data_IF_545080936134
#
_entry.id   IF_545080936134
#
_cell.length_a   1.000
_cell.length_b   1.000
_cell.length_c   1.000
_cell.angle_alpha   90.00
_cell.angle_beta   90.00
_cell.angle_gamma   90.00
#
_symmetry.space_group_name_H-M   'P 1'
#
loop_
_entity.id
_entity.type
_entity.pdbx_description
1 polymer ?
#
# COMPACT_ATOMS: atom_id res chain seq x y z
N UNK A 1 -4.13 -15.47 7.60
CA UNK A 1 -3.41 -14.82 6.98
C UNK A 1 -2.80 -13.60 7.62
N UNK A 2 -2.13 -12.78 7.54
CA UNK A 2 -1.19 -11.26 7.33
C UNK A 2 -2.09 -10.55 6.02
N UNK A 3 -2.29 -9.77 6.52
CA UNK A 3 -3.02 -8.65 5.17
C UNK A 3 -2.06 -7.10 5.18
N UNK A 4 -1.85 -6.48 4.60
CA UNK A 4 -1.58 -5.53 4.35
C UNK A 4 -2.02 -4.17 3.98
N UNK A 5 -3.03 -3.51 4.72
CA UNK A 5 -2.95 -2.23 4.39
C UNK A 5 -2.48 -0.74 4.15
N UNK A 6 -2.17 0.10 2.87
CA UNK A 6 -1.30 0.51 3.11
C UNK A 6 -2.10 2.33 3.48
N UNK A 7 -1.37 3.18 4.34
CA UNK A 7 -2.49 4.16 4.87
C UNK A 7 -2.08 5.30 4.07
N UNK A 8 -1.57 5.42 3.45
CA UNK A 8 -1.63 6.41 1.49
C UNK A 8 -0.73 5.91 0.51
N UNK A 9 -1.79 6.11 -0.25
CA UNK A 9 -1.52 5.46 -2.05
C UNK A 9 -0.26 5.99 -2.48
N UNK A 10 0.94 5.61 -1.93
CA UNK A 10 2.36 5.73 -2.38
C UNK A 10 3.06 4.20 -2.52
N UNK A 11 3.89 4.03 -3.36
CA UNK A 11 4.90 2.79 -3.49
C UNK A 11 5.07 2.58 -2.75
N UNK A 12 6.02 3.52 -1.47
CA UNK A 12 6.67 3.43 -0.12
C UNK A 12 5.77 2.38 0.26
N UNK A 13 5.01 2.81 0.87
CA UNK A 13 4.11 1.87 1.46
C UNK A 13 3.42 0.65 1.03
N UNK A 14 4.11 0.11 -0.27
CA UNK A 14 3.82 -1.09 -0.65
C UNK A 14 5.24 -2.05 -0.22
N UNK A 15 6.68 -1.02 0.38
CA UNK A 15 7.84 -1.51 -0.72
C UNK A 15 8.46 -1.44 1.25
N UNK A 16 8.47 -0.21 1.99
CA UNK A 16 9.68 -0.31 3.15
C UNK A 16 9.15 -0.88 3.71
N UNK A 17 7.96 -0.89 4.55
CA UNK A 17 7.36 -1.86 5.63
C UNK A 17 8.05 -3.11 5.64
N UNK A 18 8.30 -3.77 4.12
CA UNK A 18 8.25 -5.44 4.11
C UNK A 18 10.63 -5.15 4.57
N UNK A 19 10.82 -4.45 3.37
CA UNK A 19 12.57 -4.33 2.92
C UNK A 19 13.58 -3.62 4.64
N UNK A 20 12.68 -2.61 5.28
CA UNK A 20 13.51 -1.92 5.77
C UNK A 20 13.99 -2.93 6.88
N UNK A 21 14.96 -2.22 7.46
CA UNK A 21 15.48 -2.88 8.99
C UNK A 21 14.65 -3.49 10.00
N UNK A 22 13.61 -2.47 10.38
CA UNK A 22 12.51 -3.06 11.03
C UNK A 22 10.94 -3.13 10.44
N UNK A 23 11.18 -4.55 9.61
CA UNK A 23 10.18 -5.07 8.59
C UNK A 23 9.11 -5.27 9.86
N UNK A 24 7.44 -4.71 9.22
CA UNK A 24 6.39 -5.74 9.64
C UNK A 24 6.48 -6.67 10.08
N UNK A 25 6.93 -7.84 9.35
CA UNK A 25 7.09 -9.06 9.45
C UNK A 25 7.76 -9.40 10.32
N UNK A 26 8.40 -8.39 11.32
CA UNK A 26 9.97 -8.81 12.40
C UNK A 26 10.84 -9.66 11.32
N UNK A 27 10.55 -10.23 10.23
CA UNK A 27 11.88 -10.96 9.28
C UNK A 27 12.61 -10.74 9.14
N UNK A 28 14.10 -11.88 9.70
CA UNK A 28 15.26 -11.59 10.40
C UNK A 28 16.11 -11.52 8.19
N UNK A 29 15.16 -11.19 7.12
CA UNK A 29 15.41 -11.30 5.96
C UNK A 29 16.13 -9.24 5.80
N UNK A 30 16.86 -9.50 5.01
CA UNK A 30 17.66 -7.77 5.29
C UNK A 30 18.55 -7.95 3.78
N UNK A 31 17.86 -6.78 2.72
CA UNK A 31 18.72 -6.59 1.60
C UNK A 31 19.08 -4.78 1.68
N UNK A 32 20.32 -5.29 1.49
CA UNK A 32 21.51 -4.27 1.80
C UNK A 32 21.55 -2.85 0.98
N UNK A 33 20.80 -3.39 -0.24
CA UNK A 33 20.79 -2.52 -1.14
C UNK A 33 19.10 -1.79 -1.14
N UNK A 34 18.37 -2.60 -1.15
CA UNK A 34 16.70 -1.89 -0.26
C UNK A 34 16.84 -0.85 0.47
N UNK A 35 17.43 -1.42 1.83
CA UNK A 35 17.52 -0.64 2.73
C UNK A 35 18.60 0.85 3.03
N UNK A 36 19.76 0.25 2.76
CA UNK A 36 20.74 1.36 2.29
C UNK A 36 20.75 2.21 1.15
N UNK A 37 20.09 2.05 0.19
CA UNK A 37 20.28 3.00 -1.46
C UNK A 37 18.52 3.18 -1.89
N UNK A 38 17.91 1.80 -1.89
CA UNK A 38 16.63 2.60 -3.28
C UNK A 38 15.45 2.89 -1.77
N UNK A 39 14.99 2.63 -1.16
CA UNK A 39 14.66 3.28 0.07
C UNK A 39 14.90 4.38 0.42
N UNK A 40 16.08 4.97 0.68
CA UNK A 40 16.38 6.17 0.77
C UNK A 40 16.56 6.98 -0.30
N UNK A 41 16.69 6.75 -1.49
CA UNK A 41 16.64 7.30 -2.88
C UNK A 41 15.05 7.36 -2.90
N UNK A 42 14.54 6.61 -2.39
CA UNK A 42 12.86 6.77 -3.30
C UNK A 42 12.20 7.71 -2.56
N UNK A 43 12.59 8.31 -1.45
CA UNK A 43 11.92 8.85 -0.46
C UNK A 43 12.46 10.32 -0.61
N UNK A 44 13.99 10.62 -1.23
CA UNK A 44 14.41 11.71 -1.59
C UNK A 44 13.73 12.29 -3.07
N UNK A 45 13.33 11.84 -3.97
CA UNK A 45 13.14 11.73 -4.74
C UNK A 45 11.41 12.35 -4.71
N UNK A 46 11.06 13.89 -5.52
CA UNK A 46 9.96 14.65 -5.47
C UNK A 46 8.78 14.28 -6.51
N UNK A 47 9.42 14.20 -7.61
CA UNK A 47 8.63 13.29 -8.81
C UNK A 47 8.54 12.14 -8.42
N UNK A 48 7.22 11.17 -8.40
CA UNK A 48 6.52 10.07 -7.87
C UNK A 48 7.10 9.58 -9.46
N UNK A 49 6.94 10.22 -10.28
CA UNK A 49 6.97 9.20 -11.91
C UNK A 49 8.58 8.67 -11.79
N UNK A 50 9.30 9.76 -11.81
CA UNK A 50 10.52 9.42 -11.14
C UNK A 50 11.33 8.72 -10.32
N UNK A 51 10.65 8.20 -9.16
CA UNK A 51 11.14 6.93 -8.26
C UNK A 51 10.38 5.54 -9.37
N UNK A 52 9.55 5.92 -9.82
CA UNK A 52 9.29 4.43 -10.69
C UNK A 52 10.02 3.62 -11.13
N UNK A 53 11.49 3.80 -11.61
CA UNK A 53 12.88 3.23 -12.02
C UNK A 53 13.16 2.41 -10.15
N UNK A 54 13.09 3.27 -9.47
CA UNK A 54 13.77 2.85 -7.69
C UNK A 54 12.41 1.86 -7.72
N UNK A 55 11.57 2.18 -7.50
CA UNK A 55 10.30 0.95 -6.73
C UNK A 55 10.64 -0.59 -7.89
N UNK A 56 10.58 -0.15 -9.06
CA UNK A 56 11.30 -1.52 -9.82
C UNK A 56 11.86 -2.32 -9.26
N UNK A 57 13.25 -1.64 -9.35
CA UNK A 57 14.65 -2.54 -8.15
C UNK A 57 14.30 -3.05 -7.26
N UNK A 58 13.41 -2.70 -6.51
CA UNK A 58 12.68 -2.78 -5.33
C UNK A 58 11.97 -4.46 -5.27
N UNK A 59 10.81 -4.25 -6.25
CA UNK A 59 10.03 -5.61 -6.98
C UNK A 59 10.82 -6.43 -7.47
N UNK A 60 11.84 -6.35 -8.17
CA UNK A 60 13.07 -6.99 -8.58
C UNK A 60 13.49 -7.61 -7.13
N UNK A 61 13.72 -6.71 -6.13
CA UNK A 61 14.27 -8.08 -5.12
C UNK A 61 13.71 -8.64 -4.35
N UNK A 62 12.36 -8.27 -4.48
CA UNK A 62 11.18 -9.01 -3.79
C UNK A 62 11.27 -10.32 -4.06
N UNK A 63 11.25 -10.17 -6.23
CA UNK A 63 10.94 -11.37 -6.67
C UNK A 63 11.57 -12.12 -6.87
N UNK A 64 12.88 -11.80 -6.40
CA UNK A 64 14.46 -12.57 -7.11
C UNK A 64 14.64 -13.63 -5.35
N UNK A 65 14.25 -12.67 -4.04
CA UNK A 65 14.70 -13.23 -2.96
C UNK A 65 13.53 -13.59 -2.26
N UNK A 66 12.45 -13.43 -2.58
CA UNK A 66 10.80 -13.81 -1.86
C UNK A 66 11.14 -13.64 -0.62
N UNK A 67 11.38 -12.31 -0.25
CA UNK A 67 11.46 -11.98 1.54
C UNK A 67 9.74 -12.13 1.93
N UNK A 68 8.86 -11.54 0.94
CA UNK A 68 7.34 -11.64 1.44
C UNK A 68 6.81 -12.45 0.02
N UNK A 69 5.79 -13.07 -0.35
CA UNK A 69 5.17 -13.62 -1.27
C UNK A 69 3.47 -13.19 -1.68
N UNK A 70 3.20 -12.44 -2.36
CA UNK A 70 1.80 -11.52 -2.55
C UNK A 70 1.51 -12.49 -3.24
N UNK A 71 -0.04 -13.45 -2.33
CA UNK A 71 -1.00 -14.74 -2.98
C UNK A 71 -2.20 -13.64 -3.58
N UNK A 72 -2.77 -12.71 -3.10
CA UNK A 72 -3.81 -12.11 -3.25
C UNK A 72 -3.96 -10.41 -3.44
N UNK A 73 -4.67 -9.96 -4.35
CA UNK A 73 -5.42 -8.63 -4.30
C UNK A 73 -6.80 -8.83 -3.74
N UNK A 74 -7.21 -8.76 -2.42
CA UNK A 74 -8.56 -8.34 -2.46
C UNK A 74 -9.52 -7.42 -2.87
N UNK A 75 -10.66 -7.81 -3.47
CA UNK A 75 -11.42 -6.64 -3.72
C UNK A 75 -12.17 -6.33 -2.72
N UNK A 76 -12.45 -5.01 -2.47
CA UNK A 76 -13.12 -4.55 -1.29
C UNK A 76 -14.89 -3.80 -1.61
N UNK A 77 -15.87 -4.71 -0.83
CA UNK A 77 -17.28 -4.84 -0.96
C UNK A 77 -17.82 -3.66 -0.01
N UNK A 78 -18.58 -2.56 -0.21
CA UNK A 78 -19.79 -2.21 0.82
C UNK A 78 -21.27 -2.84 0.61
N UNK A 79 -21.57 -2.87 1.53
CA UNK A 79 -23.32 -2.98 1.44
C UNK A 79 -24.05 -1.93 2.39
N UNK A 80 -25.05 -1.71 1.80
CA UNK A 80 -25.62 -0.39 2.41
C UNK A 80 -26.92 -0.98 2.32
N UNK A 81 -28.06 0.01 3.24
CA UNK A 81 -29.70 0.03 3.48
C UNK A 81 -30.04 1.24 1.51
N UNK A 82 -31.03 0.89 1.48
CA UNK A 82 -31.88 1.95 0.24
C UNK A 82 -31.63 2.79 0.85
N UNK A 83 -31.90 4.10 0.37
CA UNK A 83 -32.03 5.39 0.91
C UNK A 83 -30.88 6.18 1.69
N UNK A 84 -29.48 5.07 1.09
CA UNK A 84 -27.75 5.91 1.63
C UNK A 84 -27.13 6.06 0.29
N UNK A 85 -26.86 7.37 0.15
CA UNK A 85 -26.33 7.73 -1.34
C UNK A 85 -24.48 7.98 -0.57
N UNK A 86 -23.66 7.97 -1.43
CA UNK A 86 -22.29 8.36 -1.23
C UNK A 86 -21.81 7.11 -0.71
N UNK A 87 -22.48 5.85 -1.15
CA UNK A 87 -21.26 4.83 -0.47
C UNK A 87 -20.07 4.23 -1.25
N UNK A 88 -20.64 4.69 -3.10
CA UNK A 88 -19.39 4.60 -3.93
C UNK A 88 -18.42 5.39 -3.81
N UNK A 89 -18.25 6.26 -2.78
CA UNK A 89 -17.09 6.82 -2.09
C UNK A 89 -16.97 6.47 -0.88
N UNK A 90 -17.53 6.04 -0.07
CA UNK A 90 -17.29 5.69 1.27
C UNK A 90 -16.12 4.75 1.53
N UNK A 91 -15.27 4.01 0.56
CA UNK A 91 -14.19 3.71 1.03
C UNK A 91 -13.10 4.32 -0.27
N UNK A 92 -11.75 4.30 0.46
CA UNK A 92 -10.74 5.20 -0.22
C UNK A 92 -9.91 4.27 -1.08
N UNK A 93 -8.94 4.28 -1.75
CA UNK A 93 -7.91 3.27 -2.83
C UNK A 93 -6.90 3.01 -1.35
N UNK A 94 -6.85 3.38 -0.35
CA UNK A 94 -6.34 2.84 0.85
C UNK A 94 -7.22 1.80 1.66
N UNK A 95 -8.30 1.47 1.64
CA UNK A 95 -9.11 1.01 2.16
C UNK A 95 -9.81 1.86 3.35
N UNK A 96 -9.56 2.53 3.54
CA UNK A 96 -10.06 3.72 4.83
C UNK A 96 -11.64 4.02 4.71
N UNK A 97 -12.56 3.82 5.34
CA UNK A 97 -13.37 4.21 5.49
C UNK A 97 -14.03 5.88 5.65
N UNK A 98 -14.67 6.56 4.70
CA UNK A 98 -14.54 7.92 4.52
C UNK A 98 -16.29 7.46 5.01
N UNK A 99 -16.96 7.65 6.27
CA UNK A 99 -18.19 7.83 6.61
C UNK A 99 -18.47 8.91 5.87
N UNK A 100 -17.70 10.23 6.19
CA UNK A 100 -18.41 11.57 5.59
C UNK A 100 -19.29 12.03 3.97
N UNK A 101 -18.72 10.56 3.71
CA UNK A 101 -19.49 10.68 1.88
C UNK A 101 -20.99 9.76 2.47
N UNK A 102 -21.51 9.42 3.26
CA UNK A 102 -22.71 8.60 3.17
C UNK A 102 -23.88 9.87 3.91
N UNK A 103 -24.61 9.96 2.94
CA UNK A 103 -25.94 10.81 3.03
C UNK A 103 -27.26 10.25 2.96
N UNK A 104 -27.75 10.81 3.44
CA UNK A 104 -29.74 10.18 2.90
C UNK A 104 -30.24 11.89 2.28
N UNK A 105 -30.35 11.34 0.93
CA UNK A 105 -30.99 12.23 0.19
C UNK A 105 -32.70 12.83 0.48
N UNK A 106 -33.08 14.07 0.44
CA UNK A 106 -34.56 14.35 0.36
C UNK A 106 -35.21 13.43 -0.41
N UNK A 107 -36.09 13.04 -0.25
CA UNK A 107 -37.30 13.13 -0.46
C UNK A 107 -37.84 13.59 -2.17
#
# INVERSE_FOLDING_TARGET
>A
GMGWFPDFPDPDNYTAPFLDANNFLNSPYRSREAEKVLIPQSRREADRTAAAATYEKLQDIVATDVPVLPIWQGKQYVASRDGIAGVERSVSATSELQLWELNRPSA
#
